data_IF_684426796419
#
_entry.id   IF_684426796419
#
_cell.length_a   1.000
_cell.length_b   1.000
_cell.length_c   1.000
_cell.angle_alpha   90.00
_cell.angle_beta   90.00
_cell.angle_gamma   90.00
#
_symmetry.space_group_name_H-M   'P 1'
#
loop_
_entity.id
_entity.type
_entity.pdbx_description
1 polymer ?
#
# COMPACT_ATOMS: atom_id res chain seq x y z
N UNK A 1 36.41 15.16 21.91
CA UNK A 1 34.88 14.56 22.76
C UNK A 1 33.64 14.78 21.60
N UNK A 2 33.61 16.04 21.16
CA UNK A 2 32.91 16.78 19.94
C UNK A 2 32.80 16.38 18.78
N UNK A 3 33.78 15.57 18.13
CA UNK A 3 33.48 14.84 16.82
C UNK A 3 32.76 13.77 17.23
N UNK A 4 33.05 13.10 18.27
CA UNK A 4 32.05 11.40 18.58
C UNK A 4 30.77 12.26 18.50
N UNK A 5 30.23 12.85 19.25
CA UNK A 5 28.90 13.09 19.33
C UNK A 5 27.95 13.78 18.27
N UNK A 6 28.36 14.75 17.84
CA UNK A 6 28.37 14.99 16.32
C UNK A 6 27.90 14.09 15.87
N UNK A 7 28.93 12.97 15.39
CA UNK A 7 28.40 11.84 14.41
C UNK A 7 27.01 10.63 14.77
N UNK A 8 27.28 10.53 15.72
CA UNK A 8 26.14 10.53 16.57
C UNK A 8 24.84 10.95 16.57
N UNK A 9 24.93 11.71 16.33
CA UNK A 9 23.39 12.76 16.42
C UNK A 9 23.29 12.98 14.48
N UNK A 10 24.34 13.00 14.19
CA UNK A 10 24.41 12.85 12.37
C UNK A 10 23.68 11.46 12.30
N UNK A 11 24.02 10.38 12.44
CA UNK A 11 23.76 9.16 12.30
C UNK A 11 22.49 9.24 12.89
N UNK A 12 21.53 9.11 13.95
CA UNK A 12 20.33 9.43 14.60
C UNK A 12 19.71 9.96 13.09
N UNK A 13 19.86 11.50 12.93
CA UNK A 13 18.92 12.10 12.25
C UNK A 13 18.83 11.46 10.79
N UNK A 14 19.76 11.02 9.96
CA UNK A 14 19.62 9.77 9.50
C UNK A 14 18.62 8.90 9.42
N UNK A 15 18.54 7.85 10.25
CA UNK A 15 18.07 7.17 10.80
C UNK A 15 16.51 7.69 10.63
N UNK A 16 16.48 9.12 11.60
CA UNK A 16 15.18 9.74 11.84
C UNK A 16 14.50 9.26 10.60
N UNK A 17 15.44 9.93 9.19
CA UNK A 17 14.61 10.43 8.15
C UNK A 17 14.08 9.30 7.03
N UNK A 18 15.08 7.78 7.24
CA UNK A 18 14.78 7.16 6.33
C UNK A 18 13.77 6.47 7.41
N UNK A 19 13.19 5.98 8.39
CA UNK A 19 12.32 5.54 9.10
C UNK A 19 10.75 6.53 8.31
N UNK A 20 11.18 8.20 8.53
CA UNK A 20 9.91 8.56 7.87
C UNK A 20 9.98 8.64 6.51
N UNK A 21 10.97 8.23 5.64
CA UNK A 21 10.51 7.85 4.36
C UNK A 21 9.93 6.55 4.08
N UNK A 22 10.24 5.71 4.59
CA UNK A 22 9.47 4.23 4.67
C UNK A 22 8.42 4.39 5.33
N UNK A 23 7.86 4.98 6.29
CA UNK A 23 6.49 5.36 6.73
C UNK A 23 5.51 6.22 5.37
N UNK A 24 5.80 6.78 5.51
CA UNK A 24 5.12 7.70 4.00
C UNK A 24 5.24 7.04 3.10
N UNK A 25 5.99 6.11 2.31
CA UNK A 25 5.92 5.23 1.15
C UNK A 25 5.00 4.21 1.96
N UNK A 26 5.03 3.70 2.32
CA UNK A 26 4.46 2.19 2.83
C UNK A 26 2.63 2.93 3.03
N UNK A 27 2.41 3.86 3.84
CA UNK A 27 1.24 4.29 3.89
C UNK A 27 0.71 4.85 2.42
N UNK A 28 1.72 5.51 1.42
CA UNK A 28 1.16 5.51 0.11
C UNK A 28 0.42 4.37 -0.14
N UNK A 29 1.33 2.71 -0.33
CA UNK A 29 0.66 1.82 -0.66
C UNK A 29 -0.13 1.32 0.13
N UNK A 30 -0.87 1.49 1.27
CA UNK A 30 -1.97 1.04 2.21
C UNK A 30 -3.22 2.07 2.07
N UNK A 31 -2.95 3.02 1.23
CA UNK A 31 -4.06 4.02 0.61
C UNK A 31 -4.08 3.46 -0.84
N UNK A 32 -3.32 3.16 -1.46
CA UNK A 32 -3.34 3.09 -2.69
C UNK A 32 -4.28 1.15 -2.84
N UNK A 33 -3.88 0.74 -1.63
CA UNK A 33 -4.40 -0.99 -1.56
C UNK A 33 -6.37 -0.52 -0.99
N UNK A 34 -6.34 0.42 0.05
CA UNK A 34 -7.35 0.57 0.30
C UNK A 34 -8.34 1.46 -0.90
N UNK A 35 -8.10 2.07 -1.77
CA UNK A 35 -8.30 2.93 -2.76
C UNK A 35 -8.90 1.77 -3.99
N UNK A 36 -8.19 1.13 -4.09
CA UNK A 36 -7.75 -0.59 -5.58
C UNK A 36 -9.23 -1.49 -4.99
N UNK A 37 -9.16 -1.79 -3.47
CA UNK A 37 -10.57 -2.60 -2.85
C UNK A 37 -11.95 -1.54 -2.83
N UNK A 38 -11.25 -0.87 -2.65
CA UNK A 38 -12.84 -0.08 -2.60
C UNK A 38 -13.48 0.65 -4.14
N UNK A 39 -12.45 0.54 -5.03
CA UNK A 39 -12.88 0.77 -6.57
C UNK A 39 -13.07 -0.10 -6.97
N UNK A 40 -11.95 -1.61 -7.10
CA UNK A 40 -12.43 -2.18 -7.89
C UNK A 40 -13.34 -3.90 -7.75
N UNK A 41 -12.86 -4.28 -6.07
CA UNK A 41 -13.39 -5.43 -5.52
C UNK A 41 -15.16 -4.79 -4.92
N UNK A 42 -15.47 -3.55 -4.33
CA UNK A 42 -16.43 -3.36 -3.83
C UNK A 42 -17.70 -2.65 -4.65
N UNK A 43 -16.88 -1.95 -6.03
CA UNK A 43 -17.56 -1.26 -7.35
C UNK A 43 -17.77 -2.53 -7.80
N UNK A 44 -16.89 -3.42 -8.11
CA UNK A 44 -17.30 -4.69 -9.16
C UNK A 44 -18.35 -5.21 -8.56
N UNK A 45 -18.60 -5.56 -6.75
CA UNK A 45 -19.54 -5.77 -6.16
C UNK A 45 -21.03 -5.76 -7.02
N UNK A 46 -21.13 -4.12 -6.70
CA UNK A 46 -22.04 -3.33 -6.56
C UNK A 46 -22.40 -3.38 -7.75
N UNK A 47 -21.60 -3.48 -8.85
CA UNK A 47 -22.01 -3.64 -9.96
C UNK A 47 -22.39 -4.44 -11.33
N UNK A 48 -22.25 -6.00 -9.89
CA UNK A 48 -23.14 -7.05 -11.00
C UNK A 48 -24.46 -6.93 -11.18
N UNK A 49 -25.02 -7.12 -12.62
CA UNK A 49 -26.29 -7.04 -13.08
C UNK A 49 -26.47 -8.25 -13.01
N UNK A 50 -27.84 -8.71 -12.50
CA UNK A 50 -27.94 -10.41 -12.74
C UNK A 50 -28.48 -10.71 -14.60
N UNK A 51 -29.09 -10.13 -15.17
CA UNK A 51 -29.27 -10.40 -16.77
C UNK A 51 -28.22 -10.05 -17.80
N UNK A 52 -27.06 -10.12 -17.31
CA UNK A 52 -25.81 -9.80 -18.06
C UNK A 52 -24.82 -10.86 -17.96
N UNK A 53 -23.82 -11.12 -18.71
CA UNK A 53 -22.26 -11.92 -18.83
C UNK A 53 -21.77 -11.48 -17.13
N UNK A 54 -21.80 -12.17 -16.44
CA UNK A 54 -21.18 -12.40 -15.38
C UNK A 54 -19.85 -12.64 -15.05
N UNK A 55 -19.17 -13.36 -16.28
CA UNK A 55 -17.99 -13.48 -15.95
C UNK A 55 -16.87 -12.76 -16.26
N UNK A 56 -17.29 -11.36 -16.75
CA UNK A 56 -16.15 -10.53 -17.00
C UNK A 56 -16.29 -9.53 -15.36
N UNK A 57 -17.66 -9.43 -15.06
CA UNK A 57 -17.52 -8.96 -13.50
C UNK A 57 -16.88 -9.77 -12.67
N UNK A 58 -17.21 -10.86 -12.28
CA UNK A 58 -16.59 -11.89 -12.00
C UNK A 58 -14.64 -11.91 -11.43
N UNK A 59 -14.18 -11.90 -13.11
CA UNK A 59 -13.13 -11.42 -13.18
C UNK A 59 -12.45 -9.72 -12.62
N UNK A 60 -13.06 -9.17 -13.00
CA UNK A 60 -13.03 -7.91 -12.52
C UNK A 60 -12.59 -7.93 -10.98
N UNK A 61 -13.46 -8.45 -10.01
CA UNK A 61 -13.34 -8.50 -8.76
C UNK A 61 -12.14 -9.51 -8.21
N UNK A 62 -12.02 -10.82 -9.10
CA UNK A 62 -10.73 -11.31 -8.76
C UNK A 62 -9.19 -10.52 -8.70
N UNK A 63 -9.48 -10.03 -9.87
CA UNK A 63 -7.83 -8.80 -10.01
C UNK A 63 -7.68 -7.51 -9.23
N UNK A 64 -8.94 -7.23 -8.79
CA UNK A 64 -9.14 -5.94 -8.09
C UNK A 64 -8.98 -6.85 -6.68
N UNK A 65 -9.01 -8.17 -6.13
CA UNK A 65 -8.33 -8.92 -5.06
C UNK A 65 -6.90 -9.14 -4.88
N UNK A 66 -6.31 -9.64 -6.10
CA UNK A 66 -4.81 -9.62 -6.23
C UNK A 66 -4.19 -8.31 -5.94
N UNK A 67 -4.83 -7.30 -6.84
CA UNK A 67 -3.78 -5.82 -6.87
C UNK A 67 -3.83 -5.54 -5.43
N UNK A 68 -5.12 -5.46 -4.55
CA UNK A 68 -5.12 -4.57 -3.26
C UNK A 68 -4.48 -5.45 -2.28
N UNK A 69 -4.10 -7.04 -2.64
CA UNK A 69 -3.45 -7.55 -1.71
C UNK A 69 -1.83 -7.70 -2.59
N UNK A 70 -1.51 -7.12 -3.09
CA UNK A 70 0.07 -6.95 -3.58
C UNK A 70 0.27 -5.62 -3.52
N UNK A 71 -0.48 -4.92 -3.46
CA UNK A 71 -0.56 -3.85 -2.83
C UNK A 71 -0.16 -3.50 -0.95
N UNK A 72 -0.81 -3.75 -0.67
CA UNK A 72 -1.03 -4.31 0.76
C UNK A 72 0.72 -4.85 1.76
N UNK A 73 1.08 -5.53 0.41
CA UNK A 73 2.27 -6.41 0.77
C UNK A 73 3.57 -5.89 0.34
N UNK A 74 3.27 -4.40 -0.92
CA UNK A 74 4.41 -3.89 -1.30
C UNK A 74 4.51 -3.05 0.54
N UNK A 75 3.34 -2.32 1.01
CA UNK A 75 3.79 -1.34 1.87
C UNK A 75 4.16 -2.39 2.84
N UNK A 76 3.60 -3.07 3.85
CA UNK A 76 4.18 -4.01 4.30
C UNK A 76 5.77 -4.11 4.18
N UNK A 77 6.29 -4.44 3.31
CA UNK A 77 7.62 -5.04 2.80
C UNK A 77 8.64 -3.79 3.09
N UNK A 78 7.71 -2.47 2.59
CA UNK A 78 9.11 -1.10 3.09
C UNK A 78 8.24 -0.94 4.37
N UNK A 79 7.64 -0.30 4.98
CA UNK A 79 7.68 -0.97 6.16
C UNK A 79 8.80 -1.24 7.39
N UNK A 80 8.80 -2.85 7.03
CA UNK A 80 9.76 -3.38 7.68
C UNK A 80 11.31 -3.15 7.62
#
# INVERSE_FOLDING_TARGET
MGNFSKMQEEKKERKEKDKTRREKLAGYFFDLSKLSFAGLVVGGIVSLKPNMDISADICRVVLGIISTMILARMGNIILK
#
